data_IF_417539513794
#
_entry.id   IF_417539513794
#
_cell.length_a   1.000
_cell.length_b   1.000
_cell.length_c   1.000
_cell.angle_alpha   90.00
_cell.angle_beta   90.00
_cell.angle_gamma   90.00
#
_symmetry.space_group_name_H-M   'P 1'
#
loop_
_entity.id
_entity.type
_entity.pdbx_description
1 polymer ?
#
# COMPACT_ATOMS: atom_id res chain seq x y z
N UNK A 1 -29.70 10.75 -47.77
CA UNK A 1 -28.30 11.19 -47.39
C UNK A 1 -27.36 12.09 -47.00
N UNK A 2 -28.02 13.16 -47.14
CA UNK A 2 -27.87 14.60 -46.59
C UNK A 2 -28.06 14.58 -45.14
N UNK A 3 -28.87 14.27 -44.14
CA UNK A 3 -28.78 14.01 -42.62
C UNK A 3 -27.64 12.51 -42.17
N UNK A 4 -28.00 11.74 -42.50
CA UNK A 4 -26.98 10.52 -42.28
C UNK A 4 -25.50 11.30 -42.29
N UNK A 5 -24.65 11.64 -43.09
CA UNK A 5 -23.24 12.51 -42.32
C UNK A 5 -23.38 13.43 -41.17
N UNK A 6 -24.10 13.87 -40.86
CA UNK A 6 -23.66 15.07 -39.78
C UNK A 6 -24.27 13.71 -38.40
N UNK A 7 -24.95 13.21 -38.36
CA UNK A 7 -24.77 11.98 -37.35
C UNK A 7 -23.98 11.28 -37.23
N UNK A 8 -23.23 10.56 -38.00
CA UNK A 8 -22.30 9.85 -38.08
C UNK A 8 -20.98 10.71 -37.28
N UNK A 9 -20.45 12.06 -37.36
CA UNK A 9 -19.69 12.51 -36.90
C UNK A 9 -19.99 12.72 -35.61
N UNK A 10 -21.35 13.53 -35.07
CA UNK A 10 -21.70 13.28 -33.63
C UNK A 10 -21.34 12.01 -33.07
N UNK A 11 -22.00 10.86 -33.73
CA UNK A 11 -21.79 9.71 -32.46
C UNK A 11 -20.24 9.15 -32.61
N UNK A 12 -19.56 9.69 -33.52
CA UNK A 12 -18.04 9.63 -33.53
C UNK A 12 -17.24 10.34 -32.47
N UNK A 13 -17.75 12.09 -32.45
CA UNK A 13 -17.05 12.18 -31.51
C UNK A 13 -17.45 12.13 -30.25
N UNK A 14 -18.70 11.71 -29.84
CA UNK A 14 -19.19 11.05 -28.60
C UNK A 14 -18.75 9.72 -28.29
N UNK A 15 -18.19 9.32 -29.48
CA UNK A 15 -17.73 7.90 -28.87
C UNK A 15 -16.27 8.09 -28.47
N UNK A 16 -15.75 8.95 -28.55
CA UNK A 16 -14.10 9.22 -28.53
C UNK A 16 -13.71 10.31 -27.14
N UNK A 17 -14.83 10.82 -26.74
CA UNK A 17 -15.03 11.33 -25.38
C UNK A 17 -15.29 10.55 -24.15
N UNK A 18 -16.32 9.79 -25.04
CA UNK A 18 -16.34 8.06 -23.64
C UNK A 18 -15.42 7.46 -23.59
N UNK A 19 -14.49 6.93 -24.21
CA UNK A 19 -13.23 6.17 -24.66
C UNK A 19 -12.14 7.17 -23.73
N UNK A 20 -12.02 8.54 -24.24
CA UNK A 20 -11.09 9.12 -23.13
C UNK A 20 -11.26 9.07 -21.84
N UNK A 21 -12.66 9.22 -21.39
CA UNK A 21 -13.00 9.32 -20.32
C UNK A 21 -12.61 8.05 -19.35
N UNK A 22 -13.05 6.51 -19.54
CA UNK A 22 -12.40 5.80 -19.58
C UNK A 22 -11.12 5.07 -19.14
N UNK A 23 -10.47 5.72 -19.76
CA UNK A 23 -9.11 5.68 -19.90
C UNK A 23 -8.18 6.59 -19.00
N UNK A 24 -8.69 7.03 -18.51
CA UNK A 24 -7.83 8.11 -17.18
C UNK A 24 -7.53 6.15 -16.23
N UNK A 25 -5.82 5.83 -16.74
CA UNK A 25 -5.04 4.77 -15.94
C UNK A 25 -5.11 5.28 -14.55
N UNK A 26 -5.81 4.20 -13.90
CA UNK A 26 -5.43 4.13 -12.55
C UNK A 26 -4.08 4.21 -11.93
N UNK A 27 -3.99 4.91 -12.24
CA UNK A 27 -2.50 4.98 -11.51
C UNK A 27 -2.63 4.95 -10.38
N UNK A 28 -2.81 3.48 -9.60
CA UNK A 28 -2.49 2.58 -7.78
C UNK A 28 -1.22 3.65 -7.83
N UNK A 29 -1.54 4.75 -6.52
CA UNK A 29 0.07 5.29 -6.50
C UNK A 29 1.07 4.19 -5.99
N UNK A 30 1.85 4.28 -6.82
CA UNK A 30 3.06 3.26 -6.75
C UNK A 30 3.92 3.89 -6.76
N UNK A 31 4.43 2.90 -5.30
CA UNK A 31 5.67 3.76 -4.47
C UNK A 31 6.86 3.84 -5.22
N UNK A 32 7.62 4.33 -5.53
CA UNK A 32 8.55 4.43 -6.30
C UNK A 32 10.02 3.98 -5.85
N UNK A 33 9.44 3.88 -4.27
CA UNK A 33 11.09 2.83 -3.27
C UNK A 33 10.19 1.60 -2.80
N UNK A 34 9.57 0.78 -3.89
CA UNK A 34 8.87 -0.79 -3.46
C UNK A 34 10.01 -1.50 -3.20
N UNK A 35 11.34 -1.02 -4.27
CA UNK A 35 12.64 -2.29 -3.80
C UNK A 35 12.49 -1.60 -2.48
N UNK A 36 12.04 -2.27 -0.76
CA UNK A 36 12.53 -2.67 -0.07
C UNK A 36 13.28 -4.33 0.11
N UNK A 37 14.53 -3.60 -0.08
CA UNK A 37 15.56 -4.66 0.14
C UNK A 37 16.27 -5.32 1.60
N UNK A 38 15.17 -4.57 2.43
CA UNK A 38 15.49 -4.75 3.63
C UNK A 38 14.44 -6.03 4.21
N UNK A 39 15.49 -6.98 5.65
CA UNK A 39 14.88 -8.22 5.97
C UNK A 39 13.83 -7.55 6.86
N UNK A 40 12.97 -6.60 6.78
CA UNK A 40 11.98 -6.64 7.60
C UNK A 40 10.92 -7.04 7.66
N UNK A 41 10.29 -7.80 9.10
CA UNK A 41 8.83 -8.41 9.04
C UNK A 41 7.90 -8.19 8.01
N UNK A 42 7.17 -8.94 7.29
CA UNK A 42 6.48 -8.84 6.36
C UNK A 42 5.73 -8.00 6.55
N UNK A 43 4.41 -8.24 7.53
CA UNK A 43 3.71 -7.60 8.46
C UNK A 43 4.13 -6.02 8.50
N UNK A 44 4.59 -5.63 8.06
CA UNK A 44 5.47 -4.14 8.21
C UNK A 44 5.02 -3.15 6.75
N UNK A 45 5.45 -4.09 6.20
CA UNK A 45 5.36 -3.53 5.05
C UNK A 45 4.33 -3.06 4.06
N UNK A 46 2.99 -2.57 4.62
CA UNK A 46 1.92 -1.91 4.30
C UNK A 46 1.96 -0.83 4.81
N UNK A 47 3.41 0.06 5.84
CA UNK A 47 3.56 0.89 6.03
C UNK A 47 4.48 1.68 5.14
N UNK A 48 4.92 1.38 4.38
CA UNK A 48 5.72 2.23 3.07
C UNK A 48 4.82 2.50 2.27
N UNK A 49 3.63 2.11 2.50
CA UNK A 49 2.12 2.99 1.39
C UNK A 49 2.20 4.25 2.07
N UNK A 50 2.21 4.65 3.27
CA UNK A 50 2.57 6.11 3.77
C UNK A 50 3.02 7.47 3.36
N UNK A 51 4.42 6.56 1.80
CA UNK A 51 4.78 7.42 0.86
C UNK A 51 4.11 8.06 0.27
N UNK A 52 3.19 7.41 -0.59
CA UNK A 52 2.08 8.10 -0.65
C UNK A 52 1.05 9.25 -0.50
N UNK A 53 0.91 9.49 0.51
CA UNK A 53 0.84 10.43 1.22
C UNK A 53 1.65 11.20 1.88
N UNK A 54 3.17 11.54 1.48
CA UNK A 54 3.90 12.46 1.96
C UNK A 54 4.51 12.07 3.18
N UNK A 55 4.98 11.35 4.18
CA UNK A 55 5.32 10.61 5.20
C UNK A 55 6.26 9.85 4.95
N UNK A 56 7.68 9.41 5.37
CA UNK A 56 8.67 8.49 5.68
C UNK A 56 7.80 7.39 6.00
N UNK A 57 7.34 6.18 5.14
CA UNK A 57 7.02 5.01 5.27
C UNK A 57 8.20 4.29 5.19
N UNK A 58 9.08 4.05 5.02
CA UNK A 58 10.53 3.21 5.19
C UNK A 58 10.90 3.46 6.66
N UNK A 59 11.13 5.08 6.92
CA UNK A 59 11.27 4.91 8.21
C UNK A 59 10.14 4.86 8.98
N UNK A 60 8.83 5.07 9.26
CA UNK A 60 8.21 4.18 9.64
C UNK A 60 7.93 2.99 9.94
N UNK A 61 8.08 2.45 8.83
CA UNK A 61 8.15 0.84 8.87
C UNK A 61 9.40 0.18 9.59
N UNK A 62 10.25 1.54 9.67
CA UNK A 62 12.04 0.68 10.29
C UNK A 62 11.62 0.85 12.07
N UNK A 63 10.99 1.70 12.39
CA UNK A 63 10.49 2.17 13.89
C UNK A 63 9.85 1.53 14.71
N UNK A 64 8.79 1.20 13.80
CA UNK A 64 7.32 0.12 14.06
C UNK A 64 8.35 -1.75 14.12
N UNK A 65 9.13 -1.46 13.34
CA UNK A 65 9.75 -3.23 13.74
C UNK A 65 10.93 -3.53 14.86
N UNK A 66 11.77 -1.85 15.55
CA UNK A 66 12.21 -1.76 16.29
C UNK A 66 11.32 -2.49 17.54
N UNK A 67 9.99 -1.24 17.79
CA UNK A 67 9.35 -1.44 18.62
C UNK A 67 8.64 -2.79 18.94
N UNK A 68 8.40 -3.88 17.50
CA UNK A 68 8.01 -4.78 17.84
C UNK A 68 8.86 -5.68 18.52
N UNK A 69 10.42 -5.77 17.77
CA UNK A 69 11.31 -6.63 18.32
C UNK A 69 11.64 -6.36 20.20
N UNK A 70 11.66 -4.73 20.32
CA UNK A 70 12.05 -4.73 22.07
C UNK A 70 10.49 -5.31 22.58
N UNK A 71 9.28 -4.98 22.24
CA UNK A 71 8.07 -5.65 22.73
C UNK A 71 8.24 -7.19 22.47
N UNK A 72 8.47 -7.86 21.64
CA UNK A 72 8.83 -9.35 21.72
C UNK A 72 9.66 -10.17 22.49
N UNK A 73 11.07 -9.07 22.81
CA UNK A 73 12.36 -9.85 23.85
C UNK A 73 11.48 -9.09 25.37
N UNK A 74 10.99 -8.15 25.68
CA UNK A 74 10.18 -8.00 26.73
C UNK A 74 9.01 -9.49 27.11
N UNK A 75 8.18 -9.61 26.52
CA UNK A 75 7.09 -10.31 26.55
C UNK A 75 8.12 -12.10 26.42
N UNK A 76 9.01 -11.77 25.93
CA UNK A 76 9.93 -13.52 26.35
C UNK A 76 10.79 -13.23 27.71
N UNK A 77 11.07 -12.38 28.11
CA UNK A 77 11.44 -12.39 29.68
C UNK A 77 9.98 -12.19 30.45
N UNK A 78 9.07 -11.69 30.36
CA UNK A 78 8.08 -11.84 31.17
C UNK A 78 7.70 -13.28 31.38
N UNK A 79 7.27 -14.24 30.28
CA UNK A 79 7.44 -15.53 29.69
C UNK A 79 8.06 -16.04 30.56
N UNK A 80 9.26 -16.01 30.63
CA UNK A 80 10.30 -16.82 31.54
C UNK A 80 10.26 -16.58 33.30
N UNK A 81 9.16 -14.80 33.18
CA UNK A 81 9.11 -14.78 34.66
C UNK A 81 7.84 -15.53 35.34
N UNK A 82 7.32 -15.74 34.40
CA UNK A 82 5.67 -15.86 34.95
C UNK A 82 5.78 -17.45 34.40
N UNK A 83 6.63 -18.65 34.08
CA UNK A 83 7.06 -19.59 34.01
C UNK A 83 6.54 -20.04 35.54
N UNK A 84 5.40 -20.65 36.03
CA UNK A 84 5.09 -21.18 37.26
C UNK A 84 6.28 -22.14 37.80
N UNK A 85 7.04 -21.99 38.80
CA UNK A 85 7.35 -23.26 39.63
C UNK A 85 6.14 -24.03 39.37
N UNK A 86 7.03 -24.88 39.38
CA UNK A 86 6.11 -26.55 39.75
C UNK A 86 5.88 -26.38 41.39
N UNK A 87 4.09 -26.21 41.39
CA UNK A 87 3.52 -25.87 42.35
C UNK A 87 2.87 -26.68 42.88
N UNK A 88 3.28 -28.08 43.31
CA UNK A 88 2.95 -29.64 43.65
C UNK A 88 2.17 -30.04 42.99
#
# INVERSE_FOLDING_TARGET
MKTLFPLMFVAIIFSTILLLSGCQKKTAATNPNSQSKAELRENTKPLQAADLVGYDGTKLRKNVHHITEANDKHNQEIEKMVEPGQGQ
#
